data_IF_218974442780
#
_entry.id   IF_218974442780
#
_cell.length_a   1.000
_cell.length_b   1.000
_cell.length_c   1.000
_cell.angle_alpha   90.00
_cell.angle_beta   90.00
_cell.angle_gamma   90.00
#
_symmetry.space_group_name_H-M   'P 1'
#
loop_
_entity.id
_entity.type
_entity.pdbx_description
1 polymer ?
#
# COMPACT_ATOMS: atom_id res chain seq x y z
N UNK A 1 0.79 -3.45 -49.06
CA UNK A 1 -0.21 -3.42 -48.05
C UNK A 1 -1.56 -2.19 -47.37
N UNK A 2 -2.56 -2.54 -48.47
CA UNK A 2 -3.43 -1.22 -47.84
C UNK A 2 -3.87 -1.12 -46.49
N UNK A 3 -3.69 0.06 -45.92
CA UNK A 3 -4.23 0.59 -44.78
C UNK A 3 -5.29 0.35 -44.47
N UNK A 4 -6.13 -0.83 -43.40
CA UNK A 4 -6.98 -0.88 -43.13
C UNK A 4 -8.06 0.66 -42.12
N UNK A 5 -8.96 0.83 -42.63
CA UNK A 5 -9.81 2.08 -41.78
C UNK A 5 -10.36 1.09 -40.85
N UNK A 6 -10.15 2.00 -39.29
CA UNK A 6 -10.97 1.63 -38.20
C UNK A 6 -12.33 1.81 -38.49
N UNK A 7 -13.26 1.21 -38.06
CA UNK A 7 -14.76 0.60 -37.72
C UNK A 7 -15.10 1.40 -36.53
N UNK A 8 -16.52 2.07 -36.28
CA UNK A 8 -16.60 2.35 -35.09
C UNK A 8 -16.91 1.30 -33.93
N UNK A 9 -17.22 0.41 -34.45
CA UNK A 9 -16.67 -0.63 -33.41
C UNK A 9 -15.13 -0.74 -32.87
N UNK A 10 -14.37 -0.68 -33.96
CA UNK A 10 -12.74 -0.67 -33.11
C UNK A 10 -12.44 0.34 -32.12
N UNK A 11 -13.71 1.47 -32.99
CA UNK A 11 -12.96 3.00 -31.88
C UNK A 11 -13.81 2.77 -30.66
N UNK A 12 -14.81 1.77 -30.42
CA UNK A 12 -15.17 1.66 -29.22
C UNK A 12 -14.02 0.38 -28.16
N UNK A 13 -13.69 -0.24 -29.42
CA UNK A 13 -12.85 -1.15 -28.38
C UNK A 13 -11.50 -0.67 -27.66
N UNK A 14 -10.83 0.39 -28.76
CA UNK A 14 -9.89 1.10 -28.50
C UNK A 14 -10.10 1.87 -27.24
N UNK A 15 -10.86 2.11 -27.48
CA UNK A 15 -11.33 3.50 -26.19
C UNK A 15 -11.75 2.77 -24.92
N UNK A 16 -12.19 1.81 -24.99
CA UNK A 16 -12.53 0.89 -23.59
C UNK A 16 -11.05 0.41 -23.22
N UNK A 17 -10.04 0.08 -24.01
CA UNK A 17 -9.01 -0.87 -23.44
C UNK A 17 -8.07 0.49 -23.04
N UNK A 18 -7.82 1.68 -23.65
CA UNK A 18 -7.65 2.75 -23.56
C UNK A 18 -7.61 3.22 -22.00
N UNK A 19 -9.47 3.72 -21.47
CA UNK A 19 -9.31 3.86 -20.64
C UNK A 19 -9.15 3.01 -19.24
N UNK A 20 -9.09 1.49 -19.62
CA UNK A 20 -8.56 -0.02 -18.70
C UNK A 20 -7.31 0.74 -18.20
N UNK A 21 -6.61 0.93 -19.08
CA UNK A 21 -5.21 0.91 -18.95
C UNK A 21 -4.76 2.35 -18.30
N UNK A 22 -5.77 3.26 -18.55
CA UNK A 22 -5.27 4.53 -17.83
C UNK A 22 -5.54 4.39 -16.38
N UNK A 23 -6.87 3.77 -16.13
CA UNK A 23 -7.42 3.57 -14.60
C UNK A 23 -5.82 2.49 -14.06
N UNK A 24 -5.40 1.71 -14.47
CA UNK A 24 -4.53 0.45 -13.97
C UNK A 24 -3.02 1.49 -14.11
N UNK A 25 -2.81 2.45 -14.73
CA UNK A 25 -1.81 3.51 -14.81
C UNK A 25 -1.69 4.75 -13.51
N UNK A 26 -2.59 5.10 -13.52
CA UNK A 26 -3.28 5.94 -12.11
C UNK A 26 -3.17 5.34 -11.16
N UNK A 27 -3.62 3.89 -10.96
CA UNK A 27 -3.96 3.25 -9.79
C UNK A 27 -2.36 2.88 -9.29
N UNK A 28 -1.96 2.43 -10.18
CA UNK A 28 0.03 2.48 -9.74
C UNK A 28 0.39 3.37 -9.58
N UNK A 29 0.63 4.69 -10.24
CA UNK A 29 1.47 5.41 -9.68
C UNK A 29 0.92 6.42 -8.12
N UNK A 30 -0.51 5.98 -8.03
CA UNK A 30 -0.82 6.69 -6.48
C UNK A 30 -0.82 5.44 -5.50
N UNK A 31 -0.27 4.52 -5.77
CA UNK A 31 0.23 3.51 -4.74
C UNK A 31 1.99 3.86 -4.82
N UNK A 32 2.52 4.09 -6.10
CA UNK A 32 3.82 4.34 -5.26
C UNK A 32 4.10 5.75 -4.82
N UNK A 33 3.03 6.60 -5.07
CA UNK A 33 3.38 7.64 -4.16
C UNK A 33 2.97 7.20 -2.48
N UNK A 34 1.86 6.60 -2.58
CA UNK A 34 1.42 6.30 -1.29
C UNK A 34 2.84 5.70 -0.80
N UNK A 35 3.44 4.59 -0.92
CA UNK A 35 4.27 3.50 -0.45
C UNK A 35 5.27 4.41 -0.10
N UNK A 36 6.07 5.30 -1.02
CA UNK A 36 6.74 6.55 -1.42
C UNK A 36 7.14 7.61 0.17
N UNK A 37 5.65 7.96 0.46
CA UNK A 37 5.19 8.80 0.92
C UNK A 37 5.73 8.10 2.75
N UNK A 38 5.07 6.78 2.90
CA UNK A 38 4.79 5.61 3.87
C UNK A 38 6.29 5.86 4.52
N UNK A 39 7.35 5.17 3.66
CA UNK A 39 8.72 4.59 3.72
C UNK A 39 9.19 6.24 3.80
N UNK A 40 9.39 7.22 3.56
CA UNK A 40 9.99 8.32 2.97
C UNK A 40 10.36 9.33 4.53
N UNK A 41 9.31 8.96 5.20
CA UNK A 41 8.76 10.06 6.09
C UNK A 41 9.47 10.46 7.49
N UNK A 42 9.41 8.90 7.81
CA UNK A 42 10.37 9.08 9.45
C UNK A 42 10.91 7.50 9.96
N UNK A 43 10.12 6.63 9.16
CA UNK A 43 10.28 4.83 9.58
C UNK A 43 11.35 4.29 9.42
N UNK A 44 11.96 4.74 8.18
CA UNK A 44 14.04 4.08 7.90
C UNK A 44 14.88 4.16 9.21
N UNK A 45 14.96 5.60 9.50
CA UNK A 45 16.53 5.36 9.83
C UNK A 45 15.91 4.62 11.39
N UNK A 46 14.92 4.64 12.49
CA UNK A 46 14.51 3.69 13.83
C UNK A 46 13.45 2.70 13.75
N UNK A 47 12.95 2.01 12.68
CA UNK A 47 11.92 1.57 12.87
C UNK A 47 11.94 -0.18 13.51
N UNK A 48 13.97 -0.20 13.46
CA UNK A 48 13.84 -1.15 14.11
C UNK A 48 14.29 -1.37 15.27
N UNK A 49 14.72 0.09 15.71
CA UNK A 49 14.80 0.30 17.36
C UNK A 49 13.27 0.03 18.15
N UNK A 50 12.47 1.02 17.79
CA UNK A 50 11.36 1.43 17.66
C UNK A 50 10.52 -0.48 18.36
N UNK A 51 10.58 -1.09 16.92
CA UNK A 51 10.04 -2.34 17.61
C UNK A 51 10.92 -2.88 18.57
N UNK A 52 12.57 -3.00 18.60
CA UNK A 52 12.89 -3.56 19.20
C UNK A 52 12.71 -3.07 21.01
N UNK A 53 12.60 -1.90 20.90
CA UNK A 53 11.67 -0.78 22.40
C UNK A 53 10.64 -1.30 22.56
N UNK A 54 9.43 -1.84 21.47
CA UNK A 54 8.53 -2.11 21.85
C UNK A 54 8.71 -3.74 22.64
N UNK A 55 9.34 -4.43 21.82
CA UNK A 55 9.61 -6.08 22.21
C UNK A 55 10.29 -6.05 23.84
N UNK A 56 11.13 -5.11 24.34
CA UNK A 56 11.72 -5.40 25.41
C UNK A 56 10.66 -4.79 26.55
N UNK A 57 9.93 -3.88 26.10
CA UNK A 57 9.37 -2.67 27.49
C UNK A 57 7.65 -3.58 27.11
N UNK A 58 7.23 -3.78 26.29
CA UNK A 58 5.79 -4.27 26.30
C UNK A 58 5.93 -5.74 26.47
N UNK A 59 5.09 -6.27 27.79
CA UNK A 59 4.18 -7.55 27.81
C UNK A 59 3.16 -7.84 27.05
N UNK A 60 2.54 -7.23 26.21
CA UNK A 60 1.27 -7.11 26.28
C UNK A 60 1.16 -7.56 24.18
N UNK A 61 0.63 -8.41 23.34
CA UNK A 61 1.29 -8.94 22.22
C UNK A 61 0.31 -7.83 21.74
N UNK A 62 -0.85 -7.31 21.89
CA UNK A 62 -1.54 -5.88 21.50
C UNK A 62 -0.79 -4.85 21.80
N UNK A 63 0.58 -4.48 21.60
CA UNK A 63 1.25 -3.74 22.08
C UNK A 63 3.02 -3.40 21.16
N UNK A 64 2.75 -5.19 20.49
CA UNK A 64 4.25 -5.28 19.83
C UNK A 64 3.92 -4.40 18.37
N UNK A 65 3.98 -3.44 18.51
CA UNK A 65 3.91 -2.89 16.99
C UNK A 65 4.37 -1.04 17.26
N UNK A 66 4.30 -0.53 15.96
CA UNK A 66 4.30 0.51 15.57
C UNK A 66 4.15 1.55 14.80
N UNK A 67 3.57 3.10 14.77
CA UNK A 67 3.17 3.84 14.13
C UNK A 67 3.95 4.14 12.91
N UNK A 68 3.11 4.02 11.58
CA UNK A 68 4.02 4.18 10.29
C UNK A 68 3.11 5.45 9.80
N UNK A 69 4.79 6.66 9.88
CA UNK A 69 3.89 7.50 8.60
C UNK A 69 3.08 8.20 9.03
N UNK A 70 2.26 9.28 8.20
CA UNK A 70 1.41 10.08 9.44
C UNK A 70 0.10 9.39 9.09
N UNK A 71 -0.97 10.18 10.21
CA UNK A 71 -2.32 9.82 10.15
C UNK A 71 -3.11 10.58 8.79
N UNK A 72 -4.05 9.86 8.40
CA UNK A 72 -4.62 10.46 7.18
C UNK A 72 -6.46 10.64 7.95
N UNK A 73 -7.08 11.24 7.05
CA UNK A 73 -8.88 11.72 7.70
C UNK A 73 -9.07 10.57 6.65
N UNK A 74 -10.51 9.92 7.15
CA UNK A 74 -10.73 8.99 6.48
C UNK A 74 -11.44 8.91 5.36
N UNK A 75 -11.44 10.80 4.84
CA UNK A 75 -12.04 11.41 3.70
C UNK A 75 -10.42 11.60 2.81
N UNK A 76 -9.61 11.61 3.33
CA UNK A 76 -8.22 12.07 2.37
C UNK A 76 -8.58 11.03 1.25
N UNK A 77 -8.09 12.09 0.03
CA UNK A 77 -8.31 11.78 -1.73
C UNK A 77 -6.62 11.97 -2.06
N UNK A 78 -5.94 11.03 -2.65
CA UNK A 78 -4.98 10.93 -3.42
C UNK A 78 -4.95 11.68 -4.90
N UNK A 79 -4.27 12.34 -5.46
CA UNK A 79 -4.30 12.92 -7.22
C UNK A 79 -3.13 13.21 -7.30
N UNK A 80 -2.83 12.29 -8.82
CA UNK A 80 -1.54 13.01 -9.60
C UNK A 80 -2.16 13.80 -10.73
N UNK A 81 -1.95 15.15 -10.79
CA UNK A 81 -2.79 15.79 -11.71
C UNK A 81 -2.18 15.68 -12.78
N UNK A 82 -0.53 15.81 -13.14
CA UNK A 82 0.15 15.16 -14.28
C UNK A 82 0.04 13.94 -15.00
N UNK A 83 -0.56 12.67 -14.21
CA UNK A 83 -1.47 11.54 -14.76
C UNK A 83 -2.79 11.87 -15.10
N UNK A 84 -3.46 12.10 -14.29
CA UNK A 84 -4.94 12.51 -14.86
C UNK A 84 -5.20 13.49 -13.74
N UNK A 85 -6.16 14.93 -14.48
CA UNK A 85 -6.36 16.14 -13.66
C UNK A 85 -7.55 15.89 -13.03
N UNK A 86 -8.67 14.61 -13.11
CA UNK A 86 -10.26 14.64 -12.86
C UNK A 86 -10.04 13.43 -11.60
N UNK A 87 -9.17 12.04 -11.82
CA UNK A 87 -9.18 11.24 -11.22
C UNK A 87 -8.42 11.16 -9.80
N UNK A 88 -9.04 10.76 -8.93
CA UNK A 88 -8.42 10.33 -7.77
C UNK A 88 -8.99 8.80 -6.77
N UNK A 89 -8.23 8.90 -5.89
CA UNK A 89 -8.35 7.20 -5.31
C UNK A 89 -7.99 8.03 -3.83
N UNK A 90 -9.18 7.15 -3.21
CA UNK A 90 -9.58 7.77 -1.73
C UNK A 90 -8.50 6.39 -1.22
N UNK A 91 -8.46 6.85 0.52
CA UNK A 91 -7.63 5.92 1.40
C UNK A 91 -8.18 4.87 1.80
N UNK A 92 -9.05 4.85 1.41
CA UNK A 92 -9.87 3.49 1.60
C UNK A 92 -10.29 2.65 0.57
N UNK A 93 -9.88 3.45 -0.48
CA UNK A 93 -9.77 2.33 -1.81
C UNK A 93 -8.22 2.05 -1.65
N UNK A 94 -7.24 2.80 -1.70
CA UNK A 94 -6.19 2.62 -1.50
C UNK A 94 -5.55 1.18 -0.13
N UNK A 95 -6.54 1.25 1.40
CA UNK A 95 -6.11 0.56 1.93
C UNK A 95 -7.19 -1.10 1.63
N UNK A 96 -8.26 -0.98 0.63
CA UNK A 96 -9.00 -2.22 0.64
C UNK A 96 -9.13 -2.42 -0.93
N UNK A 97 -8.57 -1.86 -1.70
CA UNK A 97 -8.74 -2.11 -3.02
C UNK A 97 -7.86 -2.23 -4.07
N UNK A 98 -6.68 -1.87 -3.31
CA UNK A 98 -5.33 -2.26 -4.12
C UNK A 98 -4.25 -2.79 -3.35
N UNK A 99 -3.14 -3.06 -3.84
CA UNK A 99 -1.83 -3.67 -3.46
C UNK A 99 -1.25 -2.77 -2.66
N UNK A 100 -1.84 -1.26 -1.72
CA UNK A 100 -0.77 -0.90 -1.70
C UNK A 100 -0.33 -1.29 -0.26
N UNK A 101 -0.87 -1.82 0.81
CA UNK A 101 -0.32 -2.37 1.53
C UNK A 101 0.44 -3.56 1.71
N UNK A 102 0.43 -4.56 0.78
CA UNK A 102 1.27 -5.64 0.16
C UNK A 102 2.41 -5.20 0.08
N UNK A 103 2.47 -3.95 -0.54
CA UNK A 103 3.91 -3.27 -1.37
C UNK A 103 4.20 -3.04 -0.39
N UNK A 104 3.73 -2.08 0.87
CA UNK A 104 4.28 -1.47 1.76
C UNK A 104 4.99 -2.04 2.84
N UNK A 105 4.72 -3.56 3.42
CA UNK A 105 5.09 -4.39 3.53
C UNK A 105 6.15 -4.62 3.06
N UNK A 106 6.06 -5.31 1.66
CA UNK A 106 7.25 -5.91 0.95
C UNK A 106 8.72 -5.34 0.96
N UNK A 107 8.64 -3.80 0.80
CA UNK A 107 9.13 -2.81 0.86
C UNK A 107 9.87 -2.56 2.37
N UNK A 108 9.19 -3.24 3.67
CA UNK A 108 9.33 -2.50 4.63
C UNK A 108 10.05 -3.83 5.21
N UNK A 109 10.04 -5.04 4.93
CA UNK A 109 10.54 -6.52 4.99
C UNK A 109 9.56 -7.13 5.24
N UNK A 110 10.13 -8.70 4.68
CA UNK A 110 9.80 -9.98 4.12
C UNK A 110 9.12 -10.49 5.54
N UNK A 111 9.15 -9.89 6.71
CA UNK A 111 8.56 -10.09 8.35
C UNK A 111 7.84 -9.22 8.73
N UNK A 112 7.45 -8.32 8.22
CA UNK A 112 6.57 -7.02 8.87
C UNK A 112 5.22 -7.21 8.06
N UNK A 113 3.74 -7.47 8.99
CA UNK A 113 2.46 -6.88 8.52
C UNK A 113 2.03 -5.53 9.05
N UNK A 114 1.73 -4.79 8.04
CA UNK A 114 1.24 -3.28 8.02
C UNK A 114 -0.63 -3.47 8.29
N UNK A 115 -1.52 -3.00 9.30
CA UNK A 115 -2.64 -2.77 9.74
C UNK A 115 -3.15 -1.47 9.53
N UNK A 116 -4.39 -1.24 9.21
CA UNK A 116 -4.63 0.45 9.78
C UNK A 116 -5.29 0.27 10.89
N UNK A 117 -5.70 1.18 11.59
CA UNK A 117 -6.06 1.26 12.76
C UNK A 117 -7.03 2.87 12.71
N UNK A 118 -7.82 2.29 12.86
CA UNK A 118 -8.96 3.78 13.43
C UNK A 118 -8.97 4.14 14.66
N UNK A 119 -8.29 5.19 15.17
CA UNK A 119 -8.36 5.86 16.18
C UNK A 119 -8.08 7.76 16.08
N UNK A 120 -9.50 8.05 17.42
CA UNK A 120 -9.38 9.54 17.35
C UNK A 120 -10.30 10.00 15.94
N UNK A 121 -10.81 9.97 15.27
CA UNK A 121 -11.15 9.74 13.93
C UNK A 121 -10.32 10.31 12.89
N UNK A 122 -8.97 9.33 13.25
CA UNK A 122 -7.89 9.12 11.74
C UNK A 122 -7.90 8.00 11.51
N UNK A 123 -6.97 7.55 10.54
CA UNK A 123 -6.62 6.20 10.42
C UNK A 123 -4.93 6.36 10.04
N UNK A 124 -4.63 5.55 11.12
CA UNK A 124 -2.90 5.10 11.48
C UNK A 124 -2.62 3.99 10.70
N UNK A 125 -1.35 3.77 10.38
CA UNK A 125 -1.02 2.54 10.18
C UNK A 125 -0.13 2.03 10.85
N UNK A 126 -0.63 0.72 11.55
CA UNK A 126 0.63 -0.22 12.48
C UNK A 126 1.84 -1.10 12.35
N UNK A 127 2.58 -0.82 11.99
CA UNK A 127 3.71 -2.01 12.19
C UNK A 127 4.43 -2.90 12.63
N UNK A 128 3.63 -4.05 12.37
CA UNK A 128 3.87 -5.73 13.54
C UNK A 128 5.35 -6.34 12.65
N UNK A 129 6.09 -6.64 13.63
CA UNK A 129 7.72 -7.39 13.15
C UNK A 129 6.46 -9.29 13.37
N UNK A 130 6.42 -9.97 12.26
CA UNK A 130 6.15 -11.63 12.47
C UNK A 130 7.10 -12.48 12.42
N UNK A 131 7.28 -13.36 13.56
CA UNK A 131 8.26 -14.50 13.65
C UNK A 131 7.99 -14.81 12.38
N UNK A 132 9.19 -15.48 11.72
CA UNK A 132 9.37 -16.04 10.28
C UNK A 132 8.57 -17.96 11.01
N UNK A 133 7.47 -18.70 10.17
CA UNK A 133 7.15 -19.84 10.44
C UNK A 133 8.85 -20.78 10.57
N UNK A 134 8.76 -21.48 11.84
CA UNK A 134 9.98 -22.30 11.54
C UNK A 134 9.20 -23.47 10.71
N UNK A 135 9.41 -23.71 10.05
CA UNK A 135 9.32 -24.76 8.79
C UNK A 135 9.67 -26.05 9.99
N UNK A 136 9.27 -26.80 10.26
CA UNK A 136 9.67 -28.00 11.37
C UNK A 136 9.93 -28.95 10.13
N UNK A 137 11.05 -28.95 10.01
CA UNK A 137 11.87 -30.34 9.04
C UNK A 137 10.89 -31.52 8.91
N UNK A 138 10.30 -32.49 8.09
CA UNK A 138 9.56 -33.75 8.20
C UNK A 138 10.39 -34.76 9.14
N UNK A 139 11.87 -34.37 9.30
CA UNK A 139 12.69 -35.90 9.37
C UNK A 139 13.16 -35.51 11.05
N UNK A 140 11.75 -34.82 11.80
CA UNK A 140 11.92 -34.99 13.48
C UNK A 140 11.23 -35.48 13.56
N UNK A 141 10.27 -36.93 13.25
CA UNK A 141 8.75 -37.39 13.68
C UNK A 141 9.79 -39.02 13.48
#
# INVERSE_FOLDING_TARGET
MPFRLLTASDDVELAATWRERSKEFFEKSVVNVFVDEMTDLEIQRDLKQQLLNRMQFSSRPEQLWVYAGRSYDPNYRFRIPSISPTKWLSIKQLIYRTDALDRLESQLGKNIKVKPLYENGLIYFKIEYRLPRQIMNPEDE
#
